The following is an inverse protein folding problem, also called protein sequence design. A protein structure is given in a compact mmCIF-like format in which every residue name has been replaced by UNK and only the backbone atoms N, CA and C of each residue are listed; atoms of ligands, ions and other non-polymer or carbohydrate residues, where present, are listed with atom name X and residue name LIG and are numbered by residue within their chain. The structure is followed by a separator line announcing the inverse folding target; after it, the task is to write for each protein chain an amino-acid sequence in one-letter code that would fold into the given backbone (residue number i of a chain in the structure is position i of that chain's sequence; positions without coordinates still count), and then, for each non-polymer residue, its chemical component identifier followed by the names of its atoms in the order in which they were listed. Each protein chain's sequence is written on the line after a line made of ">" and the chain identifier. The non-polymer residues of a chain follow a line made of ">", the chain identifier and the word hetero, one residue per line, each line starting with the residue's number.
data_IF_951539561088
#
_entry.id   IF_951539561088
#
_cell.length_a   1.000
_cell.length_b   1.000
_cell.length_c   1.000
_cell.angle_alpha   90.00
_cell.angle_beta   90.00
_cell.angle_gamma   90.00
#
_symmetry.space_group_name_H-M   'P 1'
#
loop_
_entity.id
_entity.type
_entity.pdbx_description
1 polymer ?
#
# COMPACT_ATOMS: atom_id res chain seq x y z
N UNK A 1 -14.59 5.45 -18.96
CA UNK A 1 -15.39 6.69 -18.09
C UNK A 1 -15.75 6.22 -16.60
N UNK A 2 -15.42 6.49 -16.16
CA UNK A 2 -15.86 5.79 -14.68
C UNK A 2 -16.78 6.05 -14.40
N UNK A 3 -17.93 5.16 -13.56
CA UNK A 3 -19.21 4.95 -13.63
C UNK A 3 -19.57 4.66 -12.26
N UNK A 4 -19.15 5.24 -11.34
CA UNK A 4 -18.80 5.44 -9.66
C UNK A 4 -18.18 3.80 -9.27
N UNK A 5 -18.59 3.27 -8.08
CA UNK A 5 -18.47 2.73 -6.88
C UNK A 5 -19.35 1.58 -7.10
N UNK A 6 -18.73 0.25 -6.30
CA UNK A 6 -19.85 -0.62 -6.20
C UNK A 6 -19.94 -1.21 -5.03
N UNK A 7 -20.79 -2.45 -4.61
CA UNK A 7 -20.70 -2.92 -3.24
C UNK A 7 -19.30 -3.92 -2.74
N UNK A 8 -18.94 -4.43 -3.81
CA UNK A 8 -17.92 -5.25 -4.13
C UNK A 8 -16.39 -4.94 -4.08
N UNK A 9 -16.48 -3.45 -3.45
CA UNK A 9 -14.91 -2.59 -3.42
C UNK A 9 -14.14 -3.38 -2.41
N UNK A 10 -12.98 -2.53 -2.51
CA UNK A 10 -12.10 -2.88 -1.26
C UNK A 10 -11.91 -1.24 -0.89
N UNK A 11 -11.93 -0.90 0.34
CA UNK A 11 -11.39 0.21 1.02
C UNK A 11 -9.85 0.79 1.50
N UNK A 12 -9.40 1.63 1.47
CA UNK A 12 -7.76 1.45 1.52
C UNK A 12 -7.85 2.25 2.84
N UNK A 13 -7.20 2.51 3.93
CA UNK A 13 -7.42 3.37 5.01
C UNK A 13 -6.54 4.61 4.86
N UNK A 14 -6.50 5.79 4.92
CA UNK A 14 -5.53 7.01 4.83
C UNK A 14 -5.46 7.33 6.03
N UNK A 15 -4.29 7.59 6.61
CA UNK A 15 -3.73 8.46 8.04
C UNK A 15 -4.81 9.92 7.83
N UNK A 16 -5.76 10.26 9.06
CA UNK A 16 -6.31 11.16 9.29
C UNK A 16 -5.89 12.71 8.85
N UNK A 17 -4.04 12.84 9.25
CA UNK A 17 -3.28 13.80 8.62
C UNK A 17 -3.73 14.20 7.52
N UNK A 18 -3.58 13.28 6.61
CA UNK A 18 -3.91 13.35 4.95
C UNK A 18 -4.96 14.46 4.62
N UNK A 19 -5.80 14.30 5.24
CA UNK A 19 -7.54 14.96 5.28
C UNK A 19 -7.29 16.44 6.08
N UNK A 20 -6.46 16.14 7.54
CA UNK A 20 -6.85 17.59 8.20
C UNK A 20 -5.85 18.66 8.09
N UNK A 21 -5.10 18.21 7.62
CA UNK A 21 -3.70 18.49 7.45
C UNK A 21 -2.50 18.72 5.98
N UNK A 22 -2.30 17.46 5.34
CA UNK A 22 -1.79 17.17 4.19
C UNK A 22 -3.04 17.71 2.84
N UNK A 23 -3.86 17.47 3.00
CA UNK A 23 -4.54 17.69 1.48
C UNK A 23 -4.98 19.07 1.01
N UNK A 24 -4.99 19.67 2.10
CA UNK A 24 -5.09 21.80 2.12
C UNK A 24 -3.83 21.93 1.83
N UNK A 25 -2.80 21.29 2.02
CA UNK A 25 -1.42 21.97 1.59
C UNK A 25 -1.53 21.66 -0.25
N UNK A 26 -1.50 20.70 -0.31
CA UNK A 26 -1.47 20.17 -2.13
C UNK A 26 -2.24 20.82 -3.07
N UNK A 27 -1.02 21.52 -3.63
CA UNK A 27 -2.14 22.27 -4.88
C UNK A 27 -2.17 21.95 -5.90
N UNK A 28 -1.22 21.17 -6.53
CA UNK A 28 -0.57 20.56 -7.70
C UNK A 28 -1.66 18.89 -7.74
N UNK A 29 -2.00 18.58 -9.17
CA UNK A 29 -2.73 17.12 -9.12
C UNK A 29 -1.82 16.01 -9.23
N UNK A 30 -1.01 16.43 -9.67
CA UNK A 30 0.13 15.36 -10.18
C UNK A 30 0.87 15.07 -8.59
N UNK A 31 1.15 15.86 -7.71
CA UNK A 31 1.58 15.34 -6.32
C UNK A 31 0.52 14.62 -5.51
N UNK A 32 -0.51 15.17 -5.46
CA UNK A 32 -1.95 14.33 -5.09
C UNK A 32 -2.15 12.96 -5.57
N UNK A 33 -1.60 12.77 -6.84
CA UNK A 33 -1.84 11.48 -6.98
C UNK A 33 -0.52 10.74 -6.53
N UNK A 34 0.38 11.14 -7.19
CA UNK A 34 1.06 9.98 -6.49
C UNK A 34 1.70 9.83 -4.79
N UNK A 35 0.76 11.17 -4.17
CA UNK A 35 1.03 11.19 -2.53
C UNK A 35 -0.61 10.11 -2.42
N UNK A 36 -1.31 10.01 -2.95
CA UNK A 36 -2.39 8.95 -2.96
C UNK A 36 -2.22 7.37 -3.10
N UNK A 37 -1.44 7.35 -4.39
CA UNK A 37 -1.08 6.58 -4.93
C UNK A 37 -0.14 5.67 -3.81
N UNK A 38 1.10 6.76 -3.45
CA UNK A 38 2.00 5.81 -2.37
C UNK A 38 1.45 5.50 -1.30
N UNK A 39 0.17 5.87 -0.49
CA UNK A 39 -0.33 5.47 0.38
C UNK A 39 -1.31 4.37 0.11
N UNK A 40 -1.85 4.78 -0.69
CA UNK A 40 -2.31 3.10 -1.46
C UNK A 40 -1.11 2.02 -1.14
N UNK A 41 -0.41 2.05 -2.04
CA UNK A 41 0.26 1.21 -2.76
C UNK A 41 1.44 0.26 -1.19
N UNK A 42 1.88 1.00 -0.34
CA UNK A 42 2.62 0.65 0.78
C UNK A 42 1.69 -0.26 1.58
N UNK A 43 0.31 -0.23 1.79
CA UNK A 43 -0.70 -1.21 2.64
C UNK A 43 -0.08 -2.66 1.81
N UNK A 44 0.43 -3.21 0.73
CA UNK A 44 0.64 -4.16 -0.36
C UNK A 44 1.82 -4.26 -0.38
N UNK A 45 2.87 -3.48 0.29
CA UNK A 45 3.98 -3.79 0.62
C UNK A 45 4.11 -4.87 1.62
N UNK A 46 5.27 -5.79 1.44
CA UNK A 46 5.58 -7.01 2.60
C UNK A 46 7.28 -6.85 3.02
N UNK A 47 7.81 -5.62 2.36
CA UNK A 47 9.27 -4.74 2.85
C UNK A 47 9.10 -4.29 4.51
N UNK A 48 10.03 -4.54 4.98
CA UNK A 48 9.94 -4.05 6.22
C UNK A 48 9.98 -2.39 6.26
N UNK A 49 10.23 -1.83 5.07
CA UNK A 49 10.73 -0.14 5.48
C UNK A 49 9.68 0.53 4.43
N UNK A 50 8.94 -0.24 4.04
CA UNK A 50 8.10 0.13 2.80
C UNK A 50 8.57 1.34 1.90
N UNK A 51 9.55 0.65 1.29
CA UNK A 51 9.91 1.69 0.23
C UNK A 51 9.57 1.80 -1.09
N UNK A 52 9.02 2.70 -2.16
CA UNK A 52 9.22 2.80 -3.33
C UNK A 52 9.90 3.12 -3.94
N UNK A 53 10.08 2.63 -5.46
CA UNK A 53 11.20 3.06 -6.22
C UNK A 53 10.33 3.68 -7.31
N UNK A 54 11.20 4.92 -7.99
CA UNK A 54 10.41 5.67 -8.93
C UNK A 54 9.80 4.43 -9.71
N UNK A 55 10.22 3.34 -10.17
CA UNK A 55 9.59 2.72 -11.26
C UNK A 55 8.33 2.04 -10.79
N UNK A 56 8.49 1.68 -9.53
CA UNK A 56 6.83 1.36 -9.27
C UNK A 56 5.43 2.31 -9.29
N UNK A 57 5.80 3.25 -9.36
CA UNK A 57 4.46 4.49 -9.58
C UNK A 57 3.92 4.15 -11.14
N UNK A 58 3.14 3.21 -11.45
CA UNK A 58 2.90 3.07 -12.22
C UNK A 58 1.50 4.44 -13.14
N UNK A 59 2.49 5.07 -14.20
CA UNK A 59 1.89 6.00 -14.89
C UNK A 59 0.89 6.16 -15.33
N UNK A 60 0.15 5.10 -16.22
CA UNK A 60 -0.86 4.40 -16.86
C UNK A 60 -1.98 4.68 -15.63
N UNK A 61 -1.51 3.42 -14.46
CA UNK A 61 -2.79 3.83 -13.50
C UNK A 61 -3.12 5.66 -13.15
N UNK A 62 -1.74 6.41 -12.76
CA UNK A 62 -2.05 7.37 -12.33
C UNK A 62 -2.76 8.61 -13.30
N UNK A 63 -2.41 8.00 -14.70
CA UNK A 63 -2.98 9.27 -15.68
C UNK A 63 -1.96 10.16 -15.34
N UNK A 64 -0.77 9.97 -15.79
CA UNK A 64 0.38 10.79 -15.47
C UNK A 64 1.53 10.19 -16.57
N UNK A 65 2.20 11.16 -17.40
CA UNK A 65 3.71 11.05 -17.71
C UNK A 65 4.51 10.44 -17.06
N UNK A 66 5.70 9.94 -17.37
CA UNK A 66 6.70 9.92 -16.72
C UNK A 66 7.42 11.02 -15.82
N UNK A 67 7.44 12.16 -16.77
CA UNK A 67 7.87 13.42 -16.16
C UNK A 67 6.67 13.96 -15.07
N UNK A 68 5.33 13.54 -15.59
CA UNK A 68 4.54 14.41 -14.28
C UNK A 68 4.81 13.87 -12.82
N UNK A 69 4.83 12.37 -13.02
CA UNK A 69 5.09 11.53 -12.17
C UNK A 69 6.54 11.72 -11.42
N UNK A 70 7.63 12.40 -11.97
CA UNK A 70 8.71 12.71 -11.26
C UNK A 70 8.37 13.79 -10.84
N UNK A 71 8.07 15.09 -11.10
CA UNK A 71 7.24 16.23 -11.07
C UNK A 71 6.79 16.12 -9.42
N UNK A 72 5.38 15.15 -9.95
CA UNK A 72 4.42 14.88 -8.54
C UNK A 72 5.46 14.53 -7.40
N UNK A 73 6.41 13.60 -7.68
CA UNK A 73 7.62 12.72 -6.53
C UNK A 73 8.53 13.58 -5.58
N UNK A 74 9.44 14.82 -6.68
CA UNK A 74 9.90 16.07 -6.20
C UNK A 74 8.70 17.16 -5.07
N UNK A 75 8.00 17.45 -5.63
CA UNK A 75 6.81 18.25 -5.14
C UNK A 75 6.54 17.41 -3.37
N UNK A 76 5.53 16.01 -4.08
CA UNK A 76 5.72 15.61 -2.38
C UNK A 76 7.06 15.48 -1.30
N UNK A 77 8.18 15.74 -1.83
CA UNK A 77 9.68 15.59 -1.23
C UNK A 77 9.29 16.71 -0.65
N UNK A 78 9.43 17.54 -1.53
CA UNK A 78 9.79 19.61 -0.87
C UNK A 78 8.65 19.26 0.21
N UNK A 79 7.26 18.90 -0.16
CA UNK A 79 6.24 19.15 1.30
C UNK A 79 6.93 18.87 2.28
N UNK A 80 7.33 16.98 2.34
CA UNK A 80 8.01 16.68 2.89
C UNK A 80 6.82 15.36 3.68
N UNK A 81 5.80 14.97 2.92
CA UNK A 81 4.87 14.05 2.83
C UNK A 81 5.60 12.77 2.72
N UNK A 82 6.53 13.23 1.74
CA UNK A 82 7.36 12.01 1.54
C UNK A 82 8.89 12.11 1.63
N UNK A 83 9.95 10.92 1.84
CA UNK A 83 11.68 11.04 1.95
C UNK A 83 12.12 10.37 0.76
N UNK A 84 12.94 11.09 0.63
CA UNK A 84 13.62 10.25 -0.55
C UNK A 84 15.08 10.10 -0.45
N UNK A 85 15.42 9.03 -0.71
CA UNK A 85 16.98 8.18 -0.36
C UNK A 85 17.85 7.74 -1.65
N UNK A 86 18.76 7.89 -1.98
CA UNK A 86 19.52 7.73 -2.99
C UNK A 86 20.15 5.94 -2.32
N UNK A 87 20.13 5.03 -3.22
CA UNK A 87 20.81 3.90 -2.86
C UNK A 87 21.01 3.12 -4.23
N UNK A 88 22.11 2.75 -4.75
CA UNK A 88 22.47 1.81 -5.50
C UNK A 88 22.32 2.14 -7.33
N UNK A 89 22.67 3.78 -7.41
CA UNK A 89 21.80 5.02 -8.50
C UNK A 89 20.26 4.68 -8.42
N UNK A 90 19.72 4.22 -7.37
CA UNK A 90 18.26 4.02 -7.68
C UNK A 90 17.43 5.19 -6.63
N UNK A 91 16.77 5.58 -6.97
CA UNK A 91 15.96 6.81 -5.62
C UNK A 91 14.62 5.88 -4.80
N UNK A 92 15.01 5.95 -3.72
CA UNK A 92 13.52 5.17 -3.25
C UNK A 92 13.08 6.57 -2.37
N UNK A 93 11.88 6.16 -1.93
CA UNK A 93 10.42 6.96 -1.71
C UNK A 93 9.85 6.26 -0.37
N UNK A 94 9.82 7.00 0.53
CA UNK A 94 9.15 6.73 1.99
C UNK A 94 8.23 7.42 2.29
N UNK A 95 7.15 7.28 3.18
CA UNK A 95 6.34 7.73 4.06
C UNK A 95 6.83 8.75 5.14
N UNK A 96 6.73 9.97 5.41
CA UNK A 96 7.54 10.82 6.31
C UNK A 96 7.18 10.87 7.76
N UNK A 97 7.07 8.96 8.24
CA UNK A 97 6.70 8.94 9.21
C UNK A 97 7.69 8.40 10.32
N UNK A 98 7.65 7.88 11.55
CA UNK A 98 8.46 7.70 12.61
C UNK A 98 9.72 6.99 11.90
N UNK A 99 8.62 6.05 11.39
CA UNK A 99 8.87 4.41 10.77
C UNK A 99 9.68 4.71 9.61
N UNK A 100 9.19 5.56 8.60
CA UNK A 100 10.69 6.08 7.37
C UNK A 100 11.53 6.78 7.61
N UNK A 101 11.33 7.73 9.05
CA UNK A 101 12.61 7.96 9.20
C UNK A 101 13.79 7.25 9.62
N UNK A 102 13.53 6.28 10.64
CA UNK A 102 14.31 5.38 10.94
C UNK A 102 14.99 4.05 9.84
N UNK A 103 14.11 4.16 8.78
CA UNK A 103 14.10 3.53 7.74
C UNK A 103 15.08 4.33 6.43
N UNK A 104 15.39 5.43 6.32
CA UNK A 104 16.32 6.29 5.92
C UNK A 104 17.52 6.38 6.54
N UNK A 105 17.82 6.28 7.88
CA UNK A 105 18.86 6.16 8.73
C UNK A 105 19.30 4.47 8.92
N UNK A 106 18.65 3.71 8.84
CA UNK A 106 19.29 2.53 8.23
C UNK A 106 19.60 2.58 6.61
N UNK A 107 18.92 2.92 5.81
CA UNK A 107 19.55 2.70 4.22
C UNK A 107 20.72 3.31 4.32
N UNK A 108 21.31 4.69 4.84
CA UNK A 108 22.26 5.35 4.82
C UNK A 108 23.57 4.47 5.57
N UNK A 109 22.86 3.97 6.93
CA UNK A 109 24.18 3.13 7.58
C UNK A 109 24.47 1.81 6.70
N UNK A 110 24.12 1.70 5.73
CA UNK A 110 24.54 -0.14 4.88
C UNK A 110 23.88 -0.65 5.45
N UNK A 111 23.15 -0.89 6.26
CA UNK A 111 22.25 -2.00 7.15
C UNK A 111 20.79 -1.96 6.64
N UNK A 112 20.67 -1.89 5.17
CA UNK A 112 19.92 -2.36 4.33
C UNK A 112 20.25 -3.43 3.23
N UNK A 113 19.34 -4.48 3.34
CA UNK A 113 19.70 -5.39 2.43
C UNK A 113 18.49 -5.80 1.33
N UNK A 114 17.76 -5.47 0.45
CA UNK A 114 16.37 -5.40 -0.06
C UNK A 114 16.60 -6.69 -0.54
N UNK A 115 17.38 -7.87 -0.53
CA UNK A 115 17.50 -9.40 -0.78
C UNK A 115 16.61 -10.42 0.02
N UNK A 116 16.72 -9.78 1.37
CA UNK A 116 15.89 -10.26 2.65
C UNK A 116 14.59 -9.94 2.72
N UNK A 117 13.90 -10.44 1.39
CA UNK A 117 12.86 -9.82 1.53
C UNK A 117 11.70 -10.77 0.13
N UNK A 118 12.42 -12.05 0.72
CA UNK A 118 11.79 -13.26 -0.51
C UNK A 118 10.40 -12.93 -0.29
N UNK A 119 10.29 -12.73 -1.85
CA UNK A 119 8.92 -12.43 -2.39
C UNK A 119 7.94 -13.27 -2.27
N UNK A 120 7.24 -13.21 -0.92
CA UNK A 120 6.05 -14.10 -0.89
C UNK A 120 5.19 -13.19 -1.62
N UNK A 121 4.47 -13.81 -2.41
CA UNK A 121 3.82 -13.40 -3.61
C UNK A 121 3.02 -13.10 -2.03
N UNK A 122 1.60 -12.18 -2.18
CA UNK A 122 0.62 -12.20 -1.74
C UNK A 122 -0.29 -12.97 -2.77
N UNK A 123 -0.16 -13.83 -2.62
CA UNK A 123 -2.01 -14.79 -2.73
C UNK A 123 -3.07 -13.49 -2.36
N UNK A 124 -3.53 -13.17 -3.52
CA UNK A 124 -4.86 -12.16 -2.67
C UNK A 124 -5.70 -12.94 -1.89
N UNK A 125 -5.23 -13.47 -0.54
CA UNK A 125 -6.16 -13.95 0.04
C UNK A 125 -7.63 -13.71 0.02
N UNK A 126 -8.49 -13.95 -0.15
CA UNK A 126 -9.74 -13.90 -0.74
C UNK A 126 -10.02 -14.17 1.16
N UNK A 127 -10.68 -12.53 1.60
CA UNK A 127 -11.13 -12.59 3.24
C UNK A 127 -12.30 -13.71 2.91
N UNK A 128 -12.05 -14.18 4.25
CA UNK A 128 -12.48 -16.39 4.47
C UNK A 128 -13.87 -15.97 4.69
N UNK A 129 -14.31 -14.61 5.23
CA UNK A 129 -15.39 -13.77 5.48
C UNK A 129 -16.18 -14.29 4.05
N UNK A 130 -15.48 -13.48 2.99
CA UNK A 130 -16.30 -13.18 1.51
C UNK A 130 -15.79 -14.70 0.88
N UNK A 131 -15.17 -15.06 1.07
CA UNK A 131 -15.44 -16.83 0.37
C UNK A 131 -16.79 -17.57 1.07
N UNK A 132 -16.73 -17.27 2.68
CA UNK A 132 -18.63 -17.43 2.51
C UNK A 132 -19.03 -17.47 2.40
N UNK A 133 -19.59 -15.98 2.34
CA UNK A 133 -20.56 -15.32 2.03
C UNK A 133 -20.60 -15.48 0.52
N UNK A 134 -19.88 -15.53 -0.49
CA UNK A 134 -20.30 -15.86 -1.68
C UNK A 134 -20.71 -16.91 -2.18
N UNK A 135 -20.37 -18.13 -1.23
CA UNK A 135 -21.26 -19.81 -1.47
C UNK A 135 -21.80 -20.43 -0.53
N UNK A 136 -22.17 -19.80 0.12
CA UNK A 136 -23.10 -20.25 1.66
C UNK A 136 -24.02 -18.90 2.17
N UNK A 137 -23.86 -17.49 1.90
CA UNK A 137 -24.78 -17.09 2.26
C UNK A 137 -24.26 -16.11 3.48
N UNK A 138 -25.48 -15.24 4.24
CA UNK A 138 -25.30 -14.12 4.65
C UNK A 138 -24.16 -14.92 6.09
N UNK A 139 -23.27 -13.94 6.69
CA UNK A 139 -22.76 -14.25 7.76
C UNK A 139 -23.22 -14.17 9.17
N UNK A 140 -23.55 -15.05 9.72
CA UNK A 140 -24.44 -14.72 10.93
C UNK A 140 -22.96 -14.59 12.15
N UNK A 141 -23.45 -13.97 13.24
CA UNK A 141 -22.27 -13.62 14.57
C UNK A 141 -21.53 -15.07 14.58
N UNK A 142 -22.90 -15.87 14.75
CA UNK A 142 -22.07 -17.49 15.51
C UNK A 142 -21.34 -18.20 13.90
N UNK A 143 -21.26 -17.81 13.08
CA UNK A 143 -20.94 -18.70 12.18
C UNK A 143 -19.10 -17.32 12.04
N UNK A 144 -19.39 -16.05 11.80
CA UNK A 144 -18.01 -15.38 12.05
C UNK A 144 -17.23 -15.76 13.32
N UNK A 145 -17.79 -16.31 14.48
CA UNK A 145 -16.64 -16.67 15.90
C UNK A 145 -16.53 -18.09 15.41
N UNK A 146 -17.58 -19.10 14.66
CA UNK A 146 -16.64 -20.51 13.85
C UNK A 146 -15.67 -20.22 12.94
N UNK A 147 -15.58 -19.43 12.22
CA UNK A 147 -14.89 -19.18 11.19
C UNK A 147 -13.24 -18.27 11.91
N UNK A 148 -13.14 -17.99 12.97
CA UNK A 148 -12.23 -17.28 13.56
C UNK A 148 -11.14 -18.27 14.43
N UNK A 149 -12.40 -19.59 14.90
CA UNK A 149 -11.65 -20.37 15.47
C UNK A 149 -10.74 -21.93 14.70
N UNK A 150 -11.48 -21.77 13.37
CA UNK A 150 -11.17 -22.44 12.51
C UNK A 150 -10.04 -22.23 11.63
N UNK A 151 -9.72 -20.62 11.66
CA UNK A 151 -8.16 -19.95 10.88
C UNK A 151 -7.40 -20.46 12.01
N UNK A 152 -7.77 -20.86 13.59
CA UNK A 152 -6.33 -21.54 14.09
C UNK A 152 -6.49 -22.95 14.34
N UNK A 153 -7.10 -23.30 13.71
CA UNK A 153 -6.81 -25.17 13.43
C UNK A 153 -7.13 -25.76 12.22
N UNK A 154 -7.08 -25.45 11.44
CA UNK A 154 -6.98 -25.80 10.01
C UNK A 154 -5.58 -24.91 8.97
N UNK A 155 -4.61 -25.32 8.80
CA UNK A 155 -3.78 -24.54 7.57
C UNK A 155 -4.70 -24.68 6.68
N UNK A 156 -3.96 -22.92 6.06
CA UNK A 156 -4.66 -22.40 4.70
C UNK A 156 -4.26 -23.50 3.45
N UNK A 157 -3.96 -24.35 3.31
CA UNK A 157 -3.67 -25.22 1.83
C UNK A 157 -4.95 -26.15 1.78
N UNK A 158 -6.15 -26.46 2.83
CA UNK A 158 -6.88 -27.48 2.89
C UNK A 158 -8.64 -27.05 2.18
N UNK A 159 -8.63 -24.94 2.00
CA UNK A 159 -9.86 -24.46 1.75
C UNK A 159 -9.76 -23.93 -0.01
N UNK A 160 -8.56 -24.60 -0.34
CA UNK A 160 -8.74 -24.16 -2.12
C UNK A 160 -9.66 -24.93 -2.71
N UNK A 161 -9.76 -25.86 -2.42
CA UNK A 161 -10.12 -27.32 -3.35
C UNK A 161 -11.73 -27.69 -3.11
N UNK A 162 -12.81 -26.94 -2.49
CA UNK A 162 -14.09 -27.07 -2.45
C UNK A 162 -15.20 -26.51 -3.37
#
# INVERSE_FOLDING_TARGET
>A
MFKGFTDSETFTQLPDSFFHHLLKEIKDADELKVTAYFLWRIEFINDPFRALCQTDFESGLLGLSTEEVASGLEKAVQRGSLLKVQKDALFYFLLNSPRGRAAVQAMESERWNPKIGGAIVPVERPNVFKLYEENIGPLTPLIADALKDAEEIYSSEWVADA
#
